data_IF_420948206508
#
_entry.id   IF_420948206508
#
_cell.length_a   1.000
_cell.length_b   1.000
_cell.length_c   1.000
_cell.angle_alpha   90.00
_cell.angle_beta   90.00
_cell.angle_gamma   90.00
#
_symmetry.space_group_name_H-M   'P 1'
#
loop_
_entity.id
_entity.type
_entity.pdbx_description
1 polymer ?
#
# COMPACT_ATOMS: atom_id res chain seq x y z
N UNK A 1 -38.93 -27.47 26.45
CA UNK A 1 -38.49 -28.10 25.20
C UNK A 1 -38.29 -27.59 23.70
N UNK A 2 -38.93 -26.39 23.84
CA UNK A 2 -38.64 -25.41 22.05
C UNK A 2 -37.49 -24.73 22.17
N UNK A 3 -37.09 -23.91 23.71
CA UNK A 3 -35.94 -23.03 23.19
C UNK A 3 -34.71 -23.85 23.16
N UNK A 4 -34.24 -25.10 23.73
CA UNK A 4 -32.77 -25.42 23.40
C UNK A 4 -33.04 -26.40 22.10
N UNK A 5 -34.04 -26.21 21.15
CA UNK A 5 -33.97 -26.67 19.96
C UNK A 5 -33.87 -25.83 18.53
N UNK A 6 -34.07 -24.27 19.42
CA UNK A 6 -33.78 -22.84 18.72
C UNK A 6 -32.40 -22.58 19.38
N UNK A 7 -32.00 -22.47 20.18
CA UNK A 7 -30.38 -22.84 20.39
C UNK A 7 -29.92 -23.83 19.42
N UNK A 8 -29.69 -24.86 19.17
CA UNK A 8 -29.14 -25.89 18.71
C UNK A 8 -29.42 -25.12 17.55
N UNK A 9 -30.65 -24.56 16.49
CA UNK A 9 -30.88 -24.33 15.05
C UNK A 9 -29.79 -23.28 15.01
N UNK A 10 -29.63 -22.21 15.63
CA UNK A 10 -28.76 -20.98 15.83
C UNK A 10 -27.81 -21.62 15.49
N UNK A 11 -26.75 -22.81 16.65
CA UNK A 11 -25.62 -23.15 16.42
C UNK A 11 -25.10 -23.55 15.04
N UNK A 12 -25.82 -24.85 14.59
CA UNK A 12 -26.14 -25.58 13.60
C UNK A 12 -26.35 -24.12 12.37
N UNK A 13 -26.64 -23.21 12.14
CA UNK A 13 -26.55 -22.29 11.42
C UNK A 13 -25.56 -21.38 11.40
N UNK A 14 -24.84 -21.08 12.34
CA UNK A 14 -23.87 -19.91 12.70
C UNK A 14 -22.45 -21.06 12.26
N UNK A 15 -22.56 -22.27 12.66
CA UNK A 15 -21.64 -23.06 12.00
C UNK A 15 -21.63 -23.72 10.78
N UNK A 16 -22.63 -23.37 10.21
CA UNK A 16 -22.92 -23.62 8.54
C UNK A 16 -22.83 -22.48 7.92
N UNK A 17 -22.71 -21.64 8.30
CA UNK A 17 -21.92 -20.20 7.50
C UNK A 17 -20.94 -20.16 7.92
N UNK A 18 -20.08 -20.25 8.92
CA UNK A 18 -18.79 -20.45 9.23
C UNK A 18 -17.82 -21.06 8.02
N UNK A 19 -18.68 -22.52 7.65
CA UNK A 19 -17.63 -23.68 6.83
C UNK A 19 -17.91 -22.77 5.61
N UNK A 20 -19.25 -22.06 4.94
CA UNK A 20 -19.66 -21.80 3.61
C UNK A 20 -18.39 -20.30 3.75
N UNK A 21 -18.53 -19.65 4.51
CA UNK A 21 -17.32 -18.35 4.37
C UNK A 21 -15.63 -18.61 4.59
N UNK A 22 -14.98 -20.20 4.70
CA UNK A 22 -14.06 -20.55 4.91
C UNK A 22 -13.61 -21.35 3.44
N UNK A 23 -14.68 -21.87 3.16
CA UNK A 23 -14.80 -22.78 1.81
C UNK A 23 -14.52 -21.47 0.66
N UNK A 24 -15.62 -20.23 0.67
CA UNK A 24 -15.32 -19.12 0.38
C UNK A 24 -13.91 -18.32 0.11
N UNK A 25 -13.20 -18.15 1.29
CA UNK A 25 -12.06 -17.43 1.08
C UNK A 25 -11.15 -18.59 0.58
N UNK A 26 -11.20 -19.90 1.24
CA UNK A 26 -10.13 -20.85 0.66
C UNK A 26 -10.08 -21.14 -1.25
N UNK A 27 -11.60 -21.08 -2.08
CA UNK A 27 -11.04 -20.82 -3.27
C UNK A 27 -11.00 -19.53 -4.07
N UNK A 28 -11.45 -18.45 -3.13
CA UNK A 28 -11.14 -17.01 -3.64
C UNK A 28 -9.06 -16.89 -3.52
N UNK A 29 -8.59 -17.23 -2.26
CA UNK A 29 -7.13 -17.47 -2.29
C UNK A 29 -6.84 -17.93 -3.16
N UNK A 30 -7.38 -19.29 -3.62
CA UNK A 30 -6.35 -20.50 -4.44
C UNK A 30 -6.79 -19.33 -6.19
N UNK A 31 -7.41 -18.69 -6.27
CA UNK A 31 -7.73 -17.42 -7.57
C UNK A 31 -6.88 -16.50 -7.23
N UNK A 32 -6.08 -16.23 -6.44
CA UNK A 32 -5.27 -14.82 -5.77
C UNK A 32 -6.38 -13.62 -5.43
N UNK A 33 -7.22 -14.13 -5.30
CA UNK A 33 -8.75 -12.97 -5.14
C UNK A 33 -8.60 -12.92 -3.65
N UNK A 34 -8.30 -11.10 -3.19
CA UNK A 34 -8.25 -10.47 -1.74
C UNK A 34 -9.27 -10.53 -1.45
N UNK A 35 -9.87 -11.97 -0.28
CA UNK A 35 -10.56 -11.64 1.04
C UNK A 35 -10.10 -11.07 2.20
N UNK A 36 -10.42 -10.09 2.72
CA UNK A 36 -9.75 -9.49 4.07
C UNK A 36 -11.25 -9.96 5.13
N UNK A 37 -11.98 -10.16 4.72
CA UNK A 37 -12.99 -10.18 5.96
C UNK A 37 -12.56 -11.30 7.22
N UNK A 38 -11.69 -12.05 6.41
CA UNK A 38 -11.73 -13.29 7.51
C UNK A 38 -9.89 -12.48 8.59
N UNK A 39 -9.54 -11.53 8.19
CA UNK A 39 -8.45 -11.23 8.98
C UNK A 39 -8.34 -11.09 10.43
N UNK A 40 -7.40 -11.59 11.39
CA UNK A 40 -7.74 -11.36 12.60
C UNK A 40 -7.19 -9.93 13.14
N UNK A 41 -7.75 -9.23 12.89
CA UNK A 41 -7.47 -7.54 13.01
C UNK A 41 -6.75 -7.52 14.44
N UNK A 42 -6.92 -7.46 15.14
CA UNK A 42 -6.83 -7.87 16.45
C UNK A 42 -5.68 -8.26 16.70
N UNK A 43 -5.21 -9.18 16.23
CA UNK A 43 -3.79 -10.36 16.30
C UNK A 43 -2.94 -9.44 15.38
N UNK A 44 -3.33 -9.08 14.47
CA UNK A 44 -2.33 -7.96 13.44
C UNK A 44 -1.99 -6.86 14.29
N UNK A 45 -3.19 -6.05 14.82
CA UNK A 45 -2.55 -4.58 15.48
C UNK A 45 -1.97 -4.95 16.55
N UNK A 46 -1.57 -5.90 17.38
CA UNK A 46 -1.01 -6.81 18.24
C UNK A 46 0.17 -7.20 17.81
N UNK A 47 0.57 -7.60 16.83
CA UNK A 47 2.12 -7.89 16.06
C UNK A 47 2.62 -6.33 15.26
N UNK A 48 1.85 -5.45 14.56
CA UNK A 48 2.21 -4.34 14.26
C UNK A 48 2.54 -3.91 15.19
N UNK A 49 2.17 -3.36 16.54
CA UNK A 49 2.77 -3.05 17.67
C UNK A 49 4.39 -3.69 18.54
N UNK A 50 4.09 -4.80 18.25
CA UNK A 50 5.36 -5.58 18.74
C UNK A 50 6.29 -5.26 17.25
N UNK A 51 6.26 -5.09 16.45
CA UNK A 51 6.95 -5.05 15.32
C UNK A 51 7.86 -3.39 15.49
N UNK A 52 6.67 -2.49 15.92
CA UNK A 52 7.55 -0.76 15.72
C UNK A 52 8.89 -0.85 17.25
N UNK A 53 8.87 -1.91 18.74
CA UNK A 53 10.06 -2.05 19.32
C UNK A 53 11.10 -2.34 18.00
N UNK A 54 10.88 -3.79 17.09
CA UNK A 54 12.25 -3.48 16.41
C UNK A 54 12.43 -2.89 14.74
N UNK A 55 11.65 -1.55 14.44
CA UNK A 55 11.87 -0.81 13.39
C UNK A 55 13.35 -0.03 13.54
N UNK A 56 14.25 0.12 12.11
CA UNK A 56 15.66 0.52 12.31
C UNK A 56 15.42 2.27 12.84
N UNK A 57 16.01 3.18 13.39
CA UNK A 57 15.86 4.17 14.35
C UNK A 57 15.70 5.24 12.83
N UNK A 58 14.90 5.99 13.09
CA UNK A 58 14.16 6.96 11.68
C UNK A 58 12.87 6.00 10.87
N UNK A 59 12.81 4.98 11.25
CA UNK A 59 11.81 4.36 10.07
C UNK A 59 10.68 4.56 10.79
N UNK A 60 9.56 4.00 10.45
CA UNK A 60 8.29 3.80 11.06
C UNK A 60 7.10 3.27 10.20
N UNK A 61 6.08 3.07 10.91
CA UNK A 61 4.78 2.90 9.67
C UNK A 61 3.86 3.78 9.67
N UNK A 62 3.96 4.39 8.09
CA UNK A 62 2.61 5.15 7.65
C UNK A 62 1.46 5.74 7.95
N UNK A 63 1.04 5.00 9.02
CA UNK A 63 0.03 4.72 9.60
C UNK A 63 -0.41 5.09 11.33
N UNK A 64 -1.36 5.23 11.57
CA UNK A 64 -1.22 5.35 13.77
C UNK A 64 -2.71 3.77 13.60
N UNK A 65 -0.98 2.94 14.37
CA UNK A 65 -1.35 1.36 14.75
C UNK A 65 -2.73 1.32 15.84
N UNK A 66 -4.03 1.16 15.09
CA UNK A 66 -5.22 1.28 16.46
C UNK A 66 -6.34 -0.06 15.41
N UNK A 67 -7.06 -0.65 16.08
CA UNK A 67 -8.21 -1.37 15.53
C UNK A 67 -9.17 -0.62 15.30
N UNK A 68 -9.42 0.72 15.97
CA UNK A 68 -10.40 1.19 15.53
C UNK A 68 -10.66 2.14 14.06
N UNK A 69 -9.22 2.40 13.41
CA UNK A 69 -8.71 2.71 11.88
C UNK A 69 -8.12 1.66 11.03
N UNK A 70 -8.50 0.23 11.46
CA UNK A 70 -8.29 -0.94 10.85
C UNK A 70 -8.70 -0.02 8.97
N UNK A 71 -9.46 0.37 8.51
CA UNK A 71 -9.79 0.55 7.03
C UNK A 71 -8.79 1.44 6.83
N UNK A 72 -8.41 2.39 7.46
CA UNK A 72 -7.48 3.02 6.73
C UNK A 72 -5.89 2.67 6.99
N UNK A 73 -5.74 1.45 8.41
CA UNK A 73 -4.38 0.70 7.77
C UNK A 73 -4.07 -0.38 6.88
N UNK A 74 -5.97 -0.54 6.42
CA UNK A 74 -5.87 -2.09 5.25
C UNK A 74 -5.61 -1.34 3.81
N UNK A 75 -5.89 -0.01 3.48
CA UNK A 75 -5.04 0.77 2.25
C UNK A 75 -3.78 0.69 1.89
N UNK A 76 -2.26 0.41 3.52
CA UNK A 76 -1.62 0.45 2.93
C UNK A 76 -0.65 -1.07 2.80
N UNK A 77 -2.03 -2.22 3.16
CA UNK A 77 -1.85 -3.70 3.19
C UNK A 77 -1.50 -3.96 2.05
N UNK A 78 -0.79 -4.72 1.59
CA UNK A 78 -0.43 -5.66 0.47
C UNK A 78 -0.65 -7.22 0.96
N UNK A 79 -1.97 -7.78 0.47
CA UNK A 79 -2.51 -8.82 0.96
C UNK A 79 -2.01 -10.06 -0.32
N UNK A 80 -1.88 -11.05 -0.12
CA UNK A 80 -1.48 -11.65 -1.16
C UNK A 80 -1.35 -13.33 -0.60
N UNK A 81 -1.61 -14.17 -1.00
CA UNK A 81 -2.05 -15.64 -1.07
C UNK A 81 -1.28 -16.72 -1.36
N UNK A 82 -0.18 -17.54 -0.94
CA UNK A 82 -0.01 -18.19 -0.88
C UNK A 82 -0.62 -19.91 -0.65
N UNK A 83 -0.29 -21.39 -1.80
CA UNK A 83 -1.29 -22.25 -1.37
C UNK A 83 -0.08 -23.07 -2.01
N UNK A 84 0.29 -24.20 -1.34
CA UNK A 84 0.95 -25.70 -1.87
C UNK A 84 0.11 -26.94 -1.57
N UNK A 85 0.64 -27.87 -1.71
CA UNK A 85 -0.36 -29.26 -1.15
C UNK A 85 -0.61 -29.22 0.17
N UNK A 86 -0.13 -28.75 1.25
CA UNK A 86 0.27 -28.59 2.50
C UNK A 86 -0.79 -27.75 3.18
N UNK A 87 -0.50 -26.58 3.05
CA UNK A 87 -0.68 -25.38 3.17
C UNK A 87 -1.19 -23.85 2.73
N UNK A 88 -2.34 -23.22 2.90
CA UNK A 88 -3.05 -21.80 2.76
C UNK A 88 -2.67 -20.51 3.40
N UNK A 89 -1.72 -20.20 2.73
CA UNK A 89 -1.14 -19.12 4.15
C UNK A 89 -1.72 -17.75 3.22
N UNK A 90 -2.10 -16.60 4.15
CA UNK A 90 -2.48 -15.12 4.03
C UNK A 90 -1.14 -14.53 4.28
N UNK A 91 -0.22 -13.53 3.57
CA UNK A 91 0.81 -13.00 3.19
C UNK A 91 0.57 -11.47 3.53
N UNK A 92 0.37 -10.77 4.47
CA UNK A 92 0.15 -9.45 4.80
C UNK A 92 1.59 -8.44 4.78
N UNK A 93 1.51 -7.65 3.81
CA UNK A 93 2.76 -7.01 4.11
C UNK A 93 2.44 -5.61 4.10
N UNK A 94 3.16 -4.67 5.02
CA UNK A 94 3.14 -3.14 5.43
C UNK A 94 4.20 -2.23 4.95
N UNK A 95 4.04 -1.35 4.63
CA UNK A 95 5.34 -0.42 4.11
C UNK A 95 6.01 0.16 5.12
N UNK A 96 6.75 0.10 5.49
CA UNK A 96 8.10 0.86 6.66
C UNK A 96 8.45 2.36 5.40
N UNK A 97 8.46 3.74 6.23
CA UNK A 97 8.90 4.23 5.62
C UNK A 97 9.96 5.02 6.52
N UNK A 98 10.85 5.34 6.01
CA UNK A 98 11.77 6.69 6.32
C UNK A 98 11.45 8.18 6.73
N UNK A 99 12.05 8.46 7.50
CA UNK A 99 11.87 9.89 7.37
C UNK A 99 12.01 11.31 6.35
N UNK A 100 12.92 10.65 5.29
CA UNK A 100 13.19 11.29 4.04
C UNK A 100 11.93 11.48 3.26
N UNK A 101 11.75 13.00 3.14
CA UNK A 101 10.87 13.66 1.94
C UNK A 101 11.56 14.17 0.71
N UNK A 102 10.79 13.57 -0.13
CA UNK A 102 10.99 13.24 -1.67
C UNK A 102 9.96 14.40 -2.07
N UNK A 103 10.50 15.86 -2.69
CA UNK A 103 9.65 16.27 -3.50
C UNK A 103 9.81 16.06 -5.20
N UNK A 104 8.24 15.67 -5.48
CA UNK A 104 7.85 14.80 -6.67
C UNK A 104 7.32 16.21 -7.79
N UNK A 105 8.65 16.03 -8.82
CA UNK A 105 8.40 16.85 -10.14
C UNK A 105 7.94 15.97 -11.51
N UNK A 106 7.65 16.78 -12.28
CA UNK A 106 7.31 16.13 -13.17
C UNK A 106 8.55 16.47 -14.35
N UNK A 107 8.99 15.76 -14.92
CA UNK A 107 10.16 16.04 -15.43
C UNK A 107 9.92 16.99 -17.48
N UNK A 108 10.00 18.13 -17.64
CA UNK A 108 9.80 18.75 -18.80
C UNK A 108 10.57 18.36 -19.74
N UNK A 109 10.67 18.33 -21.00
CA UNK A 109 11.44 17.65 -22.01
C UNK A 109 12.00 19.18 -22.36
N UNK A 110 13.52 19.11 -22.35
CA UNK A 110 13.84 20.43 -22.99
C UNK A 110 14.28 20.25 -24.54
N UNK A 111 13.91 21.51 -25.24
CA UNK A 111 14.43 20.90 -26.81
C UNK A 111 15.75 21.78 -27.10
N UNK A 112 16.17 20.93 -28.00
CA UNK A 112 17.49 20.93 -28.27
C UNK A 112 17.70 20.72 -29.98
N UNK A 113 18.94 22.08 -30.33
CA UNK A 113 18.70 22.53 -31.78
C UNK A 113 19.33 20.89 -32.45
N UNK A 114 18.92 20.87 -33.63
CA UNK A 114 19.96 19.91 -34.52
C UNK A 114 20.67 20.61 -35.01
N UNK A 115 21.84 19.78 -34.52
CA UNK A 115 23.12 20.03 -34.99
C UNK A 115 23.84 20.32 -36.51
N UNK A 116 22.64 18.99 -37.07
CA UNK A 116 23.00 18.89 -38.46
C UNK A 116 21.75 19.92 -39.33
N UNK A 117 20.85 20.68 -38.19
CA UNK A 117 19.72 21.57 -38.97
C UNK A 117 19.48 22.47 -38.45
N UNK A 118 20.15 23.66 -38.10
CA UNK A 118 19.81 24.69 -37.13
C UNK A 118 18.77 25.49 -36.95
N UNK A 119 17.81 25.26 -37.64
CA UNK A 119 15.90 25.35 -37.89
C UNK A 119 15.01 23.90 -37.36
N UNK A 120 15.73 22.94 -37.28
CA UNK A 120 14.99 22.14 -36.76
C UNK A 120 15.42 22.05 -34.81
N UNK A 121 13.94 21.89 -34.25
CA UNK A 121 14.02 21.62 -32.86
C UNK A 121 13.90 19.85 -32.46
N UNK A 122 14.53 18.89 -31.61
CA UNK A 122 14.17 17.81 -31.21
C UNK A 122 13.97 17.83 -30.07
N UNK A 123 13.19 16.84 -29.50
CA UNK A 123 12.57 17.10 -28.44
C UNK A 123 12.93 15.64 -27.72
N UNK A 124 13.45 15.49 -26.77
CA UNK A 124 14.18 14.17 -25.96
C UNK A 124 12.77 13.62 -25.21
N UNK A 125 12.69 12.47 -26.22
CA UNK A 125 11.60 11.68 -25.55
C UNK A 125 11.85 11.23 -23.91
N UNK A 126 10.95 11.20 -23.27
CA UNK A 126 10.85 11.12 -21.60
C UNK A 126 10.82 9.48 -21.25
N UNK A 127 11.49 8.95 -20.27
CA UNK A 127 11.45 7.53 -19.66
C UNK A 127 10.64 7.64 -18.43
N UNK A 128 10.96 8.30 -17.85
CA UNK A 128 10.53 8.53 -16.56
C UNK A 128 10.23 9.94 -16.62
N UNK A 129 8.78 10.38 -16.32
CA UNK A 129 7.99 11.13 -16.20
C UNK A 129 7.91 12.20 -15.20
N UNK A 130 8.52 11.31 -13.97
CA UNK A 130 8.82 11.55 -12.88
C UNK A 130 10.24 11.96 -11.73
N UNK A 131 10.41 13.06 -11.41
CA UNK A 131 11.60 12.88 -10.59
C UNK A 131 11.49 13.12 -8.76
N UNK A 132 11.95 12.53 -8.02
CA UNK A 132 11.58 12.59 -6.74
C UNK A 132 13.27 13.73 -6.07
N UNK A 133 12.83 14.28 -5.82
CA UNK A 133 14.37 14.97 -5.07
C UNK A 133 14.10 15.30 -3.84
N UNK A 134 15.30 14.56 -3.22
CA UNK A 134 15.52 14.69 -1.40
C UNK A 134 16.70 16.58 -1.43
N UNK A 135 16.47 17.05 -0.87
CA UNK A 135 17.06 18.43 -1.01
C UNK A 135 17.52 18.16 0.16
N UNK A 136 17.49 17.72 1.49
CA UNK A 136 18.29 17.48 2.86
C UNK A 136 19.37 16.78 2.14
N UNK A 137 19.29 15.45 1.81
CA UNK A 137 20.37 14.51 1.32
C UNK A 137 20.90 14.54 0.18
N UNK A 138 20.64 15.75 -1.11
CA UNK A 138 21.58 15.90 -1.96
C UNK A 138 21.13 14.84 -3.02
N UNK A 139 19.86 13.85 -2.84
CA UNK A 139 19.40 12.50 -3.07
C UNK A 139 18.14 13.02 -4.41
N UNK A 140 18.09 12.23 -5.44
CA UNK A 140 16.74 11.91 -6.90
C UNK A 140 16.77 10.94 -6.75
N UNK A 141 15.90 10.29 -7.13
CA UNK A 141 14.96 9.16 -8.20
C UNK A 141 14.28 9.35 -9.07
N UNK A 142 14.54 8.86 -9.67
CA UNK A 142 13.52 8.75 -10.97
C UNK A 142 12.81 7.86 -10.96
N UNK A 143 10.93 7.91 -11.46
CA UNK A 143 9.94 7.63 -11.55
C UNK A 143 9.07 7.30 -12.94
N UNK A 144 8.33 6.08 -12.96
CA UNK A 144 7.91 6.19 -13.97
C UNK A 144 6.22 6.48 -13.52
N UNK A 145 5.11 6.71 -14.63
CA UNK A 145 3.88 6.93 -14.41
C UNK A 145 3.45 5.84 -13.43
N UNK A 146 4.03 4.41 -13.71
CA UNK A 146 3.22 3.34 -13.50
C UNK A 146 3.65 3.47 -11.98
N UNK A 147 4.85 3.87 -11.29
CA UNK A 147 5.46 4.19 -9.93
C UNK A 147 4.76 5.02 -9.41
N UNK A 148 4.34 5.64 -9.19
CA UNK A 148 3.02 6.84 -8.83
C UNK A 148 1.75 6.09 -8.47
N UNK A 149 1.42 5.84 -9.52
CA UNK A 149 0.12 4.62 -9.93
C UNK A 149 -0.43 3.90 -8.72
N UNK A 150 0.77 3.55 -8.58
CA UNK A 150 0.69 2.26 -7.65
C UNK A 150 0.78 2.85 -5.94
N UNK A 151 1.13 3.72 -5.95
CA UNK A 151 1.58 4.57 -4.42
C UNK A 151 0.03 4.50 -3.84
N UNK A 152 0.10 4.28 -2.64
CA UNK A 152 -0.97 4.61 -1.27
C UNK A 152 -1.13 6.34 -1.52
N UNK A 153 -2.20 7.06 -1.72
CA UNK A 153 -2.37 8.63 -1.44
C UNK A 153 -2.70 8.60 -0.58
N UNK A 154 -2.41 9.55 0.69
CA UNK A 154 -2.71 10.12 2.11
C UNK A 154 -2.33 11.90 2.17
N UNK A 155 -3.56 12.56 1.57
CA UNK A 155 -3.23 13.98 1.61
C UNK A 155 -1.83 14.90 0.91
N UNK A 156 -2.28 14.04 -0.32
CA UNK A 156 -0.93 14.54 -1.36
C UNK A 156 0.50 13.88 -0.86
N UNK A 157 0.51 12.93 -0.25
CA UNK A 157 1.56 12.23 0.23
C UNK A 157 1.61 10.69 -0.51
N UNK A 158 2.52 10.84 -1.15
CA UNK A 158 2.27 9.18 -2.04
C UNK A 158 3.97 8.09 -1.21
N UNK A 159 2.75 7.55 -1.04
CA UNK A 159 3.88 6.17 -0.23
C UNK A 159 4.29 4.96 -1.23
N UNK A 160 5.01 4.80 -1.34
CA UNK A 160 5.46 3.72 -2.27
C UNK A 160 6.20 2.60 -1.68
N UNK A 161 5.64 1.28 -1.13
CA UNK A 161 5.88 0.16 -0.11
C UNK A 161 7.09 -0.18 -0.73
N UNK A 162 7.26 -0.69 -1.95
CA UNK A 162 8.74 -1.18 -2.88
C UNK A 162 10.17 -0.69 -2.77
N UNK A 163 9.79 1.18 -2.21
CA UNK A 163 11.44 1.30 -2.27
C UNK A 163 11.30 2.05 -0.75
N UNK A 164 10.24 1.81 0.16
CA UNK A 164 10.24 2.33 1.67
C UNK A 164 10.34 4.16 1.59
N UNK A 165 9.89 4.76 0.62
CA UNK A 165 9.68 6.25 0.22
C UNK A 165 8.43 6.93 0.73
N UNK A 166 8.82 7.90 0.99
CA UNK A 166 7.61 9.15 0.79
C UNK A 166 7.69 10.12 0.16
N UNK A 167 6.81 10.60 -0.41
CA UNK A 167 6.71 11.59 -1.58
C UNK A 167 6.01 12.72 -1.86
N UNK A 168 6.14 14.33 -1.75
CA UNK A 168 5.10 15.17 -1.39
C UNK A 168 4.58 15.72 -3.29
N UNK A 169 3.87 16.34 -3.35
CA UNK A 169 3.77 17.38 -4.49
C UNK A 169 3.83 18.90 -4.39
N UNK A 170 4.88 19.26 -4.38
CA UNK A 170 4.74 21.34 -3.87
C UNK A 170 3.33 21.68 -5.16
N UNK A 171 2.44 22.23 -3.85
CA UNK A 171 1.21 23.23 -4.78
C UNK A 171 -0.58 22.84 -3.77
N UNK A 172 -0.48 21.78 -3.33
CA UNK A 172 -1.02 21.43 -2.15
C UNK A 172 -1.50 21.55 -0.93
N UNK A 173 -0.41 23.10 -0.77
CA UNK A 173 -0.14 23.07 0.62
C UNK A 173 -1.61 23.95 1.39
N UNK A 174 -2.53 23.56 2.26
CA UNK A 174 -3.76 24.21 2.58
C UNK A 174 -3.96 25.56 2.52
N UNK A 175 -5.14 25.83 1.68
CA UNK A 175 -6.01 26.68 1.67
C UNK A 175 -6.55 26.58 2.71
N UNK A 176 -5.99 27.32 4.19
CA UNK A 176 -6.72 27.53 5.50
C UNK A 176 -7.75 28.52 5.19
N UNK A 177 -8.77 28.35 4.97
CA UNK A 177 -10.42 29.27 5.03
C UNK A 177 -11.04 28.93 6.43
#
# INVERSE_FOLDING_TARGET
MTEHFYILRMLITDLLTNVQETMEFIAQTKLGIKNTRMLPVNKIIEELKEATAHLEEGTYFPFRINTKNWNAIEQYAEISAYSDEQMIVTIIRFPIVDDARYELKRVTPFPVLDKSNENIFKIIEIENEYMAVDRENNNYLTLKREDIRQCVNNDNIYIYANKASRYTIPGQAHRAR
#
